data_IF_269606375779
#
_entry.id   IF_269606375779
#
_cell.length_a   1.000
_cell.length_b   1.000
_cell.length_c   1.000
_cell.angle_alpha   90.00
_cell.angle_beta   90.00
_cell.angle_gamma   90.00
#
_symmetry.space_group_name_H-M   'P 1'
#
loop_
_entity.id
_entity.type
_entity.pdbx_description
1 polymer ?
#
# COMPACT_ATOMS: atom_id res chain seq x y z
N UNK A 1 14.57 26.96 -24.21
CA UNK A 1 14.96 25.70 -24.44
C UNK A 1 14.86 24.91 -23.11
N UNK A 2 14.03 25.06 -21.76
CA UNK A 2 14.33 24.55 -20.61
C UNK A 2 13.31 23.68 -20.30
N UNK A 3 12.27 23.82 -21.13
CA UNK A 3 11.03 22.69 -21.00
C UNK A 3 11.20 21.48 -21.46
N UNK A 4 12.05 21.38 -22.28
CA UNK A 4 12.04 19.91 -22.32
C UNK A 4 12.88 19.26 -21.87
N UNK A 5 13.93 19.51 -20.94
CA UNK A 5 14.57 18.74 -20.09
C UNK A 5 13.68 18.49 -18.58
N UNK A 6 12.57 19.63 -18.16
CA UNK A 6 11.75 19.21 -16.86
C UNK A 6 10.44 18.17 -17.55
N UNK A 7 10.08 18.00 -18.33
CA UNK A 7 9.41 17.27 -18.85
C UNK A 7 9.99 15.68 -19.11
N UNK A 8 11.56 15.88 -19.64
CA UNK A 8 12.16 14.48 -19.45
C UNK A 8 12.84 13.92 -17.75
N UNK A 9 12.84 14.90 -17.03
CA UNK A 9 13.13 14.66 -15.23
C UNK A 9 11.57 13.88 -15.28
N UNK A 10 10.68 15.02 -15.28
CA UNK A 10 9.57 13.83 -14.63
C UNK A 10 9.06 12.32 -15.43
N UNK A 11 9.38 12.52 -16.24
CA UNK A 11 9.23 11.16 -17.05
C UNK A 11 10.07 9.91 -16.44
N UNK A 12 11.34 10.57 -16.27
CA UNK A 12 12.21 9.82 -15.14
C UNK A 12 11.93 9.35 -13.92
N UNK A 13 11.18 10.21 -12.85
CA UNK A 13 10.74 10.05 -11.48
C UNK A 13 9.75 9.17 -11.64
N UNK A 14 8.50 9.23 -12.99
CA UNK A 14 7.50 8.24 -13.13
C UNK A 14 8.06 6.79 -12.84
N UNK A 15 9.15 6.64 -14.10
CA UNK A 15 9.73 5.62 -14.28
C UNK A 15 10.45 4.85 -13.30
N UNK A 16 11.10 5.87 -12.34
CA UNK A 16 11.71 5.28 -11.41
C UNK A 16 10.36 4.66 -10.02
N UNK A 17 9.55 5.34 -9.99
CA UNK A 17 8.70 5.08 -8.81
C UNK A 17 7.92 3.79 -9.26
N UNK A 18 7.63 3.78 -10.43
CA UNK A 18 6.74 2.16 -10.98
C UNK A 18 7.65 1.20 -10.95
N UNK A 19 9.13 1.38 -10.97
CA UNK A 19 10.17 0.00 -10.82
C UNK A 19 9.94 0.23 -9.18
N UNK A 20 10.32 0.88 -8.38
CA UNK A 20 10.35 0.35 -7.20
C UNK A 20 9.35 -0.11 -6.50
N UNK A 21 8.01 0.06 -7.22
CA UNK A 21 6.77 -0.50 -7.23
C UNK A 21 6.67 -1.94 -7.18
N UNK A 22 7.19 -2.27 -8.82
CA UNK A 22 7.43 -3.56 -9.19
C UNK A 22 8.37 -4.31 -8.67
N UNK A 23 9.08 -3.74 -7.59
CA UNK A 23 10.56 -4.70 -6.41
C UNK A 23 9.69 -4.60 -5.36
N UNK A 24 9.08 -3.57 -4.60
CA UNK A 24 9.21 -4.44 -3.67
C UNK A 24 7.97 -5.18 -3.47
N UNK A 25 6.65 -5.11 -5.16
CA UNK A 25 5.73 -6.55 -4.98
C UNK A 25 6.18 -7.96 -5.24
N UNK A 26 7.20 -7.56 -5.65
CA UNK A 26 8.05 -8.52 -6.02
C UNK A 26 8.86 -9.45 -4.23
N UNK A 27 9.37 -8.36 -4.02
CA UNK A 27 9.82 -9.10 -2.48
C UNK A 27 9.16 -8.94 -1.96
N UNK A 28 7.76 -8.81 -1.45
CA UNK A 28 7.03 -9.29 -1.02
C UNK A 28 6.04 -10.60 -1.21
N UNK A 29 5.94 -10.50 -2.57
CA UNK A 29 5.80 -12.19 -2.75
C UNK A 29 6.67 -13.19 -2.72
N UNK A 30 7.78 -13.15 -2.57
CA UNK A 30 9.50 -13.69 -2.37
C UNK A 30 9.49 -14.08 -0.81
N UNK A 31 9.02 -13.19 0.06
CA UNK A 31 9.01 -13.26 1.30
C UNK A 31 7.16 -14.53 1.81
N UNK A 32 6.62 -14.27 1.17
CA UNK A 32 5.27 -15.51 1.18
C UNK A 32 6.06 -16.78 0.92
N UNK A 33 6.80 -16.70 -0.41
CA UNK A 33 7.31 -17.88 -0.85
C UNK A 33 8.22 -18.42 0.58
N UNK A 34 9.13 -17.89 0.83
CA UNK A 34 10.05 -17.87 1.74
C UNK A 34 9.22 -18.84 3.09
N UNK A 35 8.07 -17.95 3.72
CA UNK A 35 7.41 -18.44 4.56
C UNK A 35 6.99 -19.90 4.43
N UNK A 36 6.16 -19.66 3.27
CA UNK A 36 5.28 -20.93 2.85
C UNK A 36 6.54 -22.50 2.51
N UNK A 37 7.51 -22.03 2.04
CA UNK A 37 9.21 -23.19 2.40
C UNK A 37 9.20 -23.88 3.88
N UNK A 38 9.28 -22.89 4.51
CA UNK A 38 9.67 -22.52 6.16
C UNK A 38 8.77 -23.47 6.77
N UNK A 39 7.54 -23.14 6.80
CA UNK A 39 6.15 -23.99 7.13
C UNK A 39 6.18 -25.20 6.68
N UNK A 40 6.38 -25.58 5.24
CA UNK A 40 6.38 -26.63 4.84
C UNK A 40 7.23 -28.25 5.65
N UNK A 41 8.84 -27.13 5.69
CA UNK A 41 9.95 -28.15 6.10
C UNK A 41 9.46 -28.29 7.62
N UNK A 42 9.08 -27.41 8.23
CA UNK A 42 8.12 -27.12 9.89
C UNK A 42 7.55 -28.19 9.84
N UNK A 43 6.87 -28.28 9.28
CA UNK A 43 4.82 -29.51 9.25
C UNK A 43 5.71 -30.81 9.22
N UNK A 44 6.58 -31.10 8.19
CA UNK A 44 7.26 -32.07 8.34
C UNK A 44 8.27 -32.60 9.75
N UNK A 45 8.96 -31.56 9.77
CA UNK A 45 9.86 -31.99 10.91
C UNK A 45 8.93 -32.29 12.26
N UNK A 46 8.11 -31.54 12.24
CA UNK A 46 6.70 -32.12 13.78
C UNK A 46 6.28 -33.30 12.82
N UNK A 47 6.08 -33.53 12.14
CA UNK A 47 5.48 -35.26 11.96
C UNK A 47 6.59 -36.50 12.02
N UNK A 48 7.64 -36.11 11.94
CA UNK A 48 8.82 -37.08 12.19
C UNK A 48 9.15 -36.80 13.80
N UNK A 49 9.41 -36.07 14.32
CA UNK A 49 9.00 -36.06 15.87
C UNK A 49 8.24 -36.88 16.75
N UNK A 50 6.83 -36.53 15.91
CA UNK A 50 6.00 -37.31 16.54
C UNK A 50 5.67 -38.69 16.43
N UNK A 51 6.40 -39.09 14.83
CA UNK A 51 6.27 -40.42 14.26
C UNK A 51 7.69 -41.54 15.01
N UNK A 52 8.58 -40.68 14.61
CA UNK A 52 9.73 -41.67 14.84
C UNK A 52 10.48 -41.50 16.26
N UNK A 53 9.96 -40.64 16.81
CA UNK A 53 10.47 -40.22 18.14
C UNK A 53 9.39 -40.66 19.17
N UNK A 54 8.91 -41.29 19.21
CA UNK A 54 7.28 -41.34 19.46
C UNK A 54 7.03 -40.40 20.83
N UNK A 55 7.11 -38.97 20.59
CA UNK A 55 6.86 -37.92 21.64
C UNK A 55 5.85 -37.51 21.72
N UNK A 56 4.83 -38.20 22.76
CA UNK A 56 3.52 -37.28 22.77
C UNK A 56 2.60 -38.82 22.16
N UNK A 57 2.96 -39.73 22.28
CA UNK A 57 1.82 -40.33 21.22
C UNK A 57 0.76 -40.64 21.29
N UNK A 58 -0.36 -40.59 22.39
CA UNK A 58 -1.22 -40.74 23.03
C UNK A 58 -1.96 -39.08 22.66
N UNK A 59 -1.54 -38.37 22.33
CA UNK A 59 -1.84 -37.19 21.89
C UNK A 59 -1.17 -36.38 20.62
N UNK A 60 -2.61 -36.47 19.56
CA UNK A 60 -1.63 -35.95 18.02
C UNK A 60 -1.44 -34.10 18.61
N UNK A 61 -0.71 -33.70 19.28
CA UNK A 61 -0.97 -32.04 19.04
C UNK A 61 -0.11 -31.44 18.66
N UNK A 62 0.65 -32.16 17.09
CA UNK A 62 1.86 -32.05 15.91
C UNK A 62 0.63 -31.59 15.40
N UNK A 63 -0.88 -32.30 15.32
CA UNK A 63 -2.09 -32.00 14.04
C UNK A 63 -2.30 -30.35 14.59
N UNK A 64 -2.55 -30.05 16.13
CA UNK A 64 -3.31 -28.56 16.94
C UNK A 64 -2.10 -27.54 16.43
N UNK A 65 -0.63 -27.98 16.46
CA UNK A 65 0.24 -26.91 16.57
C UNK A 65 0.48 -26.83 14.50
N UNK A 66 0.57 -28.01 14.21
CA UNK A 66 0.12 -27.43 12.51
C UNK A 66 -0.86 -26.56 11.98
N UNK A 67 -2.07 -27.34 12.26
CA UNK A 67 -3.28 -26.72 12.65
C UNK A 67 -2.95 -24.59 12.44
N UNK A 68 -2.76 -24.33 13.91
CA UNK A 68 -2.54 -23.13 14.40
C UNK A 68 -1.61 -22.43 13.31
N UNK A 69 -0.41 -23.18 13.38
CA UNK A 69 0.65 -22.10 11.86
C UNK A 69 0.07 -22.50 11.07
N UNK A 70 -0.61 -23.15 10.56
CA UNK A 70 -1.65 -23.16 8.99
C UNK A 70 -2.12 -22.04 8.91
N UNK A 71 -3.07 -21.83 9.86
CA UNK A 71 -4.07 -20.36 10.29
C UNK A 71 -3.56 -19.18 10.10
N UNK A 72 -2.07 -19.02 11.18
CA UNK A 72 -1.31 -17.87 10.95
C UNK A 72 -0.71 -17.85 9.36
N UNK A 73 -0.07 -18.76 8.81
CA UNK A 73 0.10 -18.65 7.39
C UNK A 73 -0.70 -18.45 6.27
N UNK A 74 -2.20 -18.82 6.47
CA UNK A 74 -3.62 -18.19 5.49
C UNK A 74 -3.77 -16.85 5.38
N UNK A 75 -3.43 -15.82 6.85
CA UNK A 75 -3.64 -14.72 7.21
C UNK A 75 -2.71 -14.04 6.38
N UNK A 76 -1.21 -14.60 6.69
CA UNK A 76 -0.56 -13.69 6.05
C UNK A 76 -0.44 -13.69 4.36
N UNK A 77 -0.99 -15.27 3.53
CA UNK A 77 -1.15 -14.86 2.45
C UNK A 77 -2.50 -14.22 2.09
N UNK A 78 -3.47 -13.89 2.70
CA UNK A 78 -4.91 -13.11 1.92
C UNK A 78 -4.16 -11.86 2.49
N UNK A 79 -3.01 -11.42 3.83
CA UNK A 79 -2.39 -9.67 3.70
C UNK A 79 -1.71 -9.62 2.17
N UNK A 80 -0.77 -10.82 1.78
CA UNK A 80 -0.12 -10.31 0.75
C UNK A 80 -0.83 -10.06 -0.63
N UNK A 81 -2.47 -11.21 -0.77
CA UNK A 81 -2.80 -11.45 -1.86
C UNK A 81 -4.02 -10.07 -1.84
N UNK A 82 -4.28 -9.76 -0.64
CA UNK A 82 -5.91 -9.23 -1.08
C UNK A 82 -5.32 -7.54 -0.46
N UNK A 83 -4.96 -7.45 1.24
CA UNK A 83 -4.76 -6.14 1.73
C UNK A 83 -4.04 -5.95 0.61
N UNK A 84 -2.78 -5.88 0.44
CA UNK A 84 -1.90 -5.55 -0.84
C UNK A 84 -2.18 -4.88 -2.01
N UNK A 85 -3.15 -5.52 -2.48
CA UNK A 85 -3.96 -5.38 -3.62
C UNK A 85 -5.24 -4.14 -3.24
N UNK A 86 -5.90 -4.17 -2.55
CA UNK A 86 -6.85 -3.52 -2.46
C UNK A 86 -6.49 -2.52 -1.44
N UNK A 87 -5.92 -1.99 -0.47
CA UNK A 87 -5.53 -1.13 0.43
C UNK A 87 -3.88 -1.26 -0.09
N UNK A 88 -3.26 -1.18 -1.39
CA UNK A 88 -1.65 -0.28 -1.58
C UNK A 88 -1.88 0.82 -2.09
N UNK A 89 -0.37 1.13 -2.58
CA UNK A 89 0.25 2.36 -2.45
C UNK A 89 -1.05 3.30 -3.35
N UNK A 90 -1.45 2.13 -4.62
CA UNK A 90 -2.26 3.06 -6.02
C UNK A 90 -3.80 2.97 -4.93
N UNK A 91 -4.21 2.20 -3.73
CA UNK A 91 -5.37 2.98 -3.37
C UNK A 91 -5.29 4.03 -2.44
N UNK A 92 -4.13 4.46 -1.63
CA UNK A 92 -3.65 5.29 -0.86
C UNK A 92 -3.56 6.58 -2.16
N UNK A 93 -2.78 6.61 -3.40
CA UNK A 93 -2.88 7.48 -3.68
C UNK A 93 -3.99 8.03 -4.74
N UNK A 94 -4.63 7.02 -5.25
CA UNK A 94 -6.43 7.38 -5.44
C UNK A 94 -7.47 8.50 -4.41
N UNK A 95 -6.88 7.77 -3.10
CA UNK A 95 -7.53 8.46 -1.63
C UNK A 95 -6.93 9.97 -1.82
N UNK A 96 -5.84 10.27 -2.16
CA UNK A 96 -5.07 11.56 -2.13
C UNK A 96 -5.45 12.45 -2.69
N UNK A 97 -5.51 11.75 -4.45
CA UNK A 97 -5.81 12.65 -5.24
C UNK A 97 -7.49 12.80 -5.04
N UNK A 98 -7.93 12.40 -4.42
CA UNK A 98 -9.52 12.66 -4.60
C UNK A 98 -9.78 14.00 -3.66
N UNK A 99 -9.10 14.03 -2.67
CA UNK A 99 -9.29 14.73 -1.29
C UNK A 99 -8.41 15.91 -2.07
N UNK A 100 -7.24 16.00 -2.87
CA UNK A 100 -6.45 17.15 -3.69
C UNK A 100 -7.41 18.13 -4.18
N UNK A 101 -8.15 16.87 -4.74
CA UNK A 101 -9.47 17.46 -5.91
C UNK A 101 -10.29 18.30 -5.34
N UNK A 102 -10.65 17.96 -4.24
CA UNK A 102 -11.50 18.68 -3.15
C UNK A 102 -11.03 19.83 -2.67
N UNK A 103 -10.08 19.74 -2.18
CA UNK A 103 -9.29 21.27 -1.88
C UNK A 103 -9.06 22.01 -2.84
N UNK A 104 -8.72 21.92 -3.94
CA UNK A 104 -8.68 22.78 -5.00
C UNK A 104 -9.97 23.36 -5.69
N UNK A 105 -10.82 22.75 -5.75
CA UNK A 105 -12.77 22.86 -5.96
C UNK A 105 -12.81 24.04 -4.62
N UNK A 106 -12.85 23.70 -3.16
CA UNK A 106 -13.14 24.46 -2.57
C UNK A 106 -12.53 26.14 -2.64
N UNK A 107 -10.81 25.94 -2.89
CA UNK A 107 -10.51 27.24 -3.12
C UNK A 107 -10.77 28.04 -4.22
N UNK A 108 -11.38 26.96 -5.29
CA UNK A 108 -11.52 28.29 -6.44
C UNK A 108 -12.94 28.40 -6.17
N UNK A 109 -13.73 28.24 -5.23
CA UNK A 109 -15.10 28.71 -4.53
C UNK A 109 -15.33 29.93 -3.86
N UNK A 110 -14.05 29.79 -3.10
CA UNK A 110 -13.58 30.97 -2.26
C UNK A 110 -12.89 32.13 -3.03
N UNK A 111 -12.22 31.72 -4.01
CA UNK A 111 -11.76 32.85 -4.85
C UNK A 111 -12.83 33.79 -5.78
N UNK A 112 -13.83 32.96 -6.29
CA UNK A 112 -14.78 33.52 -6.51
C UNK A 112 -15.85 34.34 -6.06
N UNK A 113 -16.01 33.53 -4.77
CA UNK A 113 -16.78 34.76 -3.59
C UNK A 113 -15.89 35.88 -3.62
N UNK A 114 -14.57 35.99 -3.03
CA UNK A 114 -13.86 37.08 -3.23
C UNK A 114 -14.20 38.18 -4.26
N UNK A 115 -13.77 38.07 -5.49
CA UNK A 115 -13.72 38.03 -6.73
C UNK A 115 -15.79 38.99 -7.00
N UNK A 116 -16.62 38.41 -6.57
CA UNK A 116 -17.71 38.76 -6.45
C UNK A 116 -18.55 40.14 -5.34
N UNK A 117 -17.78 39.97 -4.14
CA UNK A 117 -17.79 40.47 -2.73
C UNK A 117 -16.73 41.54 -2.94
N UNK A 118 -15.66 41.96 -3.25
CA UNK A 118 -14.98 42.85 -3.60
C UNK A 118 -14.37 42.22 -5.16
N UNK A 119 -15.54 42.96 -6.10
CA UNK A 119 -14.85 43.80 -7.24
C UNK A 119 -13.78 44.77 -7.36
N UNK A 120 -12.44 44.54 -8.34
CA UNK A 120 -11.50 45.46 -7.84
C UNK A 120 -11.94 46.79 -8.67
N UNK A 121 -12.76 46.82 -9.04
CA UNK A 121 -13.89 48.51 -8.84
C UNK A 121 -14.03 49.19 -7.86
N UNK A 122 -14.23 48.39 -6.13
CA UNK A 122 -14.66 48.89 -4.86
C UNK A 122 -13.28 48.99 -4.61
N UNK A 123 -12.13 48.42 -4.74
CA UNK A 123 -10.63 48.84 -4.10
C UNK A 123 -9.83 50.04 -4.49
N UNK A 124 -10.07 50.33 -6.06
CA UNK A 124 -10.30 51.82 -6.16
C UNK A 124 -11.06 52.87 -5.73
N UNK A 125 -12.26 52.80 -6.05
CA UNK A 125 -13.06 54.01 -5.05
C UNK A 125 -12.57 54.07 -3.82
N UNK A 126 -11.79 53.24 -2.61
CA UNK A 126 -11.84 53.56 -1.53
C UNK A 126 -10.34 54.22 -1.15
N UNK A 127 -9.79 54.08 -2.30
CA UNK A 127 -8.13 54.63 -2.19
C UNK A 127 -8.19 55.94 -2.65
N UNK A 128 -9.14 56.36 -3.95
CA UNK A 128 -9.16 58.00 -4.13
C UNK A 128 -10.16 59.17 -3.11
N UNK A 129 -10.55 58.60 -2.17
CA UNK A 129 -11.46 59.36 -1.01
C UNK A 129 -10.27 59.40 0.05
#
# INVERSE_FOLDING_TARGET
>A
MFSKNKKKSLIEIEQHELLEHAQTRIKQKKRLYNHFVVFLIGSVFMIIINKILKYGVEYNWFVWAITFWAFLFAIHIFNVFVTSKFMGLEWERAQREKLVLKQKQKISELQKEIETEFPLSNINKKKEE
#
